data_IF_896264175280
#
_entry.id   IF_896264175280
#
_cell.length_a   1.000
_cell.length_b   1.000
_cell.length_c   1.000
_cell.angle_alpha   90.00
_cell.angle_beta   90.00
_cell.angle_gamma   90.00
#
_symmetry.space_group_name_H-M   'P 1'
#
loop_
_entity.id
_entity.type
_entity.pdbx_description
1 polymer ?
#
# COMPACT_ATOMS: atom_id res chain seq x y z
N UNK A 1 -6.30 16.13 -4.23
CA UNK A 1 -6.83 14.91 -4.21
C UNK A 1 -5.67 13.97 -3.33
N UNK A 2 -6.62 12.80 -2.86
CA UNK A 2 -5.73 12.18 -2.17
C UNK A 2 -5.10 11.00 -3.33
N UNK A 3 -3.73 10.84 -2.37
CA UNK A 3 -2.71 9.73 -3.22
C UNK A 3 -2.06 8.89 -2.55
N UNK A 4 -2.16 7.67 -2.78
CA UNK A 4 -1.19 6.84 -1.75
C UNK A 4 -0.24 6.22 -2.88
N UNK A 5 0.99 6.04 -2.50
CA UNK A 5 2.23 5.30 -3.32
C UNK A 5 2.92 4.51 -1.85
N UNK A 6 3.52 3.41 -3.28
CA UNK A 6 4.01 2.43 -2.62
C UNK A 6 5.28 2.25 -2.79
N UNK A 7 6.56 2.67 -2.02
CA UNK A 7 7.91 2.02 -2.10
C UNK A 7 8.10 1.13 -2.33
N UNK A 8 7.91 0.19 -3.49
CA UNK A 8 8.15 -1.71 -3.78
C UNK A 8 9.49 -2.29 -3.26
N UNK A 9 10.50 -1.25 -3.29
CA UNK A 9 11.93 -1.93 -2.64
C UNK A 9 11.35 -1.95 -0.64
N UNK A 10 10.86 -1.39 0.05
CA UNK A 10 10.06 -1.42 1.36
C UNK A 10 9.62 -2.63 1.78
N UNK A 11 8.16 -2.94 0.44
CA UNK A 11 7.38 -3.83 0.96
C UNK A 11 7.87 -5.50 0.77
N UNK A 12 7.23 -6.02 1.86
CA UNK A 12 7.53 -7.37 1.83
C UNK A 12 6.18 -8.23 1.94
N UNK A 13 5.38 -7.75 1.33
CA UNK A 13 3.65 -8.46 1.10
C UNK A 13 2.81 -8.92 2.37
N UNK A 14 2.95 -8.11 3.31
CA UNK A 14 2.52 -8.74 4.84
C UNK A 14 0.82 -8.38 4.34
N UNK A 15 0.56 -7.88 3.80
CA UNK A 15 -0.91 -7.99 3.80
C UNK A 15 -1.79 -6.91 4.78
N UNK A 16 -0.80 -6.49 5.64
CA UNK A 16 -1.56 -5.38 6.49
C UNK A 16 -2.62 -4.45 6.26
N UNK A 17 -1.89 -3.68 5.24
CA UNK A 17 -2.68 -2.40 4.53
C UNK A 17 -3.39 -2.87 3.80
N UNK A 18 -3.28 -4.05 3.19
CA UNK A 18 -5.04 -4.49 2.65
C UNK A 18 -6.26 -4.65 2.95
N UNK A 19 -5.56 -5.52 4.52
CA UNK A 19 -6.42 -5.75 5.30
C UNK A 19 -7.49 -4.82 6.28
N UNK A 20 -7.00 -3.47 6.64
CA UNK A 20 -7.23 -2.47 6.97
C UNK A 20 -7.20 -1.32 6.48
N UNK A 21 -7.38 -1.29 4.82
CA UNK A 21 -7.78 -0.28 4.07
C UNK A 21 -9.33 -0.25 4.13
N UNK A 22 -10.13 0.74 5.11
CA UNK A 22 -11.51 0.72 5.43
C UNK A 22 -12.07 0.93 3.81
N UNK A 23 -11.72 1.49 2.81
CA UNK A 23 -12.11 1.50 1.54
C UNK A 23 -11.22 0.53 0.68
N UNK A 24 -10.59 -0.39 0.76
CA UNK A 24 -9.93 -1.74 0.22
C UNK A 24 -9.81 -1.50 -1.02
N UNK A 25 -8.37 0.31 -1.05
CA UNK A 25 -7.87 0.43 -1.94
C UNK A 25 -6.51 -0.13 -2.60
N UNK A 26 -6.05 -1.29 -1.81
CA UNK A 26 -4.88 -2.12 -1.67
C UNK A 26 -4.60 -3.17 -2.29
N UNK A 27 -4.17 -3.88 -3.02
CA UNK A 27 -4.11 -5.58 -3.09
C UNK A 27 -2.74 -5.62 -3.37
N UNK A 28 -2.56 -7.06 -3.06
CA UNK A 28 -1.31 -7.75 -3.57
C UNK A 28 -0.95 -7.31 -5.27
N UNK A 29 0.12 -7.34 -5.81
CA UNK A 29 -0.08 -6.93 -7.11
C UNK A 29 0.86 -8.18 -7.57
N UNK A 30 1.33 -8.27 -8.69
CA UNK A 30 1.89 -9.30 -9.57
C UNK A 30 3.23 -9.06 -9.78
N UNK A 31 4.01 -7.56 -9.60
CA UNK A 31 4.98 -7.09 -10.00
C UNK A 31 6.00 -7.25 -8.31
N UNK A 32 6.95 -8.17 -8.64
CA UNK A 32 8.43 -8.26 -8.10
C UNK A 32 9.11 -7.25 -7.59
N UNK A 33 9.59 -6.90 -6.56
CA UNK A 33 10.81 -6.24 -6.30
C UNK A 33 12.07 -7.23 -6.00
N UNK A 34 13.29 -6.17 -6.07
CA UNK A 34 14.69 -6.73 -5.90
C UNK A 34 14.87 -8.12 -5.12
N UNK A 35 13.86 -8.21 -4.10
CA UNK A 35 13.56 -8.97 -2.96
C UNK A 35 13.12 -10.05 -3.05
N UNK A 36 12.27 -10.49 -4.37
CA UNK A 36 11.47 -11.34 -4.69
C UNK A 36 10.05 -11.64 -3.71
N UNK A 37 9.64 -10.04 -3.58
CA UNK A 37 7.95 -10.41 -2.79
C UNK A 37 7.80 -9.51 -3.95
N UNK A 38 6.11 -9.83 -4.26
CA UNK A 38 5.35 -9.26 -4.59
C UNK A 38 5.27 -8.14 -3.96
N UNK A 39 4.98 -7.15 -4.53
CA UNK A 39 4.55 -5.85 -3.78
C UNK A 39 3.08 -5.61 -3.82
N UNK A 40 2.56 -4.68 -2.63
CA UNK A 40 1.44 -3.96 -2.78
C UNK A 40 1.23 -3.23 -4.16
N UNK A 41 -0.20 -2.96 -4.43
CA UNK A 41 -0.35 -1.69 -5.39
C UNK A 41 -1.86 -1.15 -4.99
N UNK A 42 -1.67 0.24 -5.33
CA UNK A 42 -3.43 0.75 -5.20
C UNK A 42 -4.09 0.03 -6.84
N UNK A 43 -4.85 -0.59 -6.17
CA UNK A 43 -5.94 -1.35 -7.46
C UNK A 43 -6.82 -0.32 -7.21
N UNK A 44 -7.83 0.37 -6.35
CA UNK A 44 -8.85 1.54 -5.83
C UNK A 44 -8.16 3.15 -6.06
N UNK A 45 -7.01 3.64 -6.47
CA UNK A 45 -6.66 4.76 -6.29
C UNK A 45 -7.41 5.54 -6.02
N UNK A 46 -8.61 5.91 -6.65
CA UNK A 46 -9.76 6.59 -6.68
C UNK A 46 -10.56 6.66 -5.42
N UNK A 47 -10.54 6.06 -4.99
CA UNK A 47 -11.73 5.72 -3.26
C UNK A 47 -10.67 5.72 -2.42
N UNK A 48 -9.46 6.12 -2.72
CA UNK A 48 -8.50 6.80 -1.52
C UNK A 48 -9.28 7.86 -1.07
N UNK A 49 -9.38 8.25 0.64
CA UNK A 49 -10.09 9.05 1.04
C UNK A 49 -8.47 9.87 2.10
N UNK A 50 -7.03 9.16 2.14
CA UNK A 50 -6.29 9.91 2.54
C UNK A 50 -6.25 9.74 4.26
N UNK A 51 -6.97 8.71 4.89
CA UNK A 51 -6.47 8.75 5.90
C UNK A 51 -5.34 8.01 6.66
N UNK A 52 -4.25 7.76 6.18
CA UNK A 52 -3.20 7.34 6.21
C UNK A 52 -3.04 6.13 7.43
N UNK A 53 -4.51 5.46 7.11
CA UNK A 53 -4.09 3.54 8.16
C UNK A 53 -3.07 2.84 7.27
N UNK A 54 -3.73 2.80 6.16
CA UNK A 54 -2.13 1.63 5.55
C UNK A 54 -1.15 2.36 5.88
N UNK A 55 -0.28 3.62 5.93
CA UNK A 55 0.81 3.95 6.11
C UNK A 55 1.45 4.24 7.59
N UNK A 56 0.30 4.47 8.83
CA UNK A 56 0.55 3.56 10.10
C UNK A 56 0.42 2.27 10.65
N UNK A 57 0.23 1.26 9.71
CA UNK A 57 0.39 0.02 10.16
C UNK A 57 0.94 -0.59 9.28
N UNK A 58 2.09 -0.01 8.19
CA UNK A 58 2.89 -0.42 7.85
C UNK A 58 3.76 -0.74 8.54
N UNK A 59 4.85 -1.97 9.01
CA UNK A 59 5.73 -2.12 9.52
C UNK A 59 6.80 -1.72 8.93
N UNK A 60 7.29 -1.61 7.67
CA UNK A 60 8.53 -1.42 7.19
C UNK A 60 8.54 -0.15 6.50
N UNK A 61 7.47 0.86 6.20
CA UNK A 61 7.06 2.45 6.08
C UNK A 61 7.13 2.26 4.97
N UNK A 62 6.76 1.39 3.88
CA UNK A 62 6.55 1.08 2.77
C UNK A 62 5.17 2.05 1.99
N UNK A 63 4.60 3.16 2.59
CA UNK A 63 3.34 3.35 2.21
C UNK A 63 3.56 4.74 2.67
N UNK A 64 3.54 5.65 1.16
CA UNK A 64 3.18 7.13 1.69
C UNK A 64 1.82 7.67 0.96
N UNK A 65 1.08 8.66 1.88
CA UNK A 65 -0.32 9.09 1.71
C UNK A 65 -0.03 10.48 1.62
N UNK A 66 -0.54 11.50 0.25
CA UNK A 66 -0.57 12.83 0.51
C UNK A 66 -2.50 12.95 0.16
N UNK A 67 -2.31 14.03 0.89
CA UNK A 67 -4.19 14.47 0.65
C UNK A 67 -4.10 16.17 0.01
#
# INVERSE_FOLDING_TARGET
>A
MAKVEIVAERCKSCGYCVKFCPKHVLEIGTKVNSKGYEYVTPARPEDCIGCAICGRMCPDGAINVYK
#
